data_IF_720510550001
#
_entry.id   IF_720510550001
#
_cell.length_a   1.000
_cell.length_b   1.000
_cell.length_c   1.000
_cell.angle_alpha   90.00
_cell.angle_beta   90.00
_cell.angle_gamma   90.00
#
_symmetry.space_group_name_H-M   'P 1'
#
loop_
_entity.id
_entity.type
_entity.pdbx_description
1 polymer ?
#
# COMPACT_ATOMS: atom_id res chain seq x y z
N UNK A 1 11.81 13.75 -0.93
CA UNK A 1 12.57 14.09 0.44
C UNK A 1 11.67 12.91 1.69
N UNK A 2 10.65 12.22 1.23
CA UNK A 2 9.75 12.41 2.18
C UNK A 2 9.91 10.61 2.72
N UNK A 3 10.72 10.13 1.90
CA UNK A 3 11.25 8.64 2.05
C UNK A 3 12.21 8.26 3.64
N UNK A 4 12.86 9.34 4.02
CA UNK A 4 13.82 8.65 5.18
C UNK A 4 12.92 8.80 5.91
N UNK A 5 12.07 10.46 6.23
CA UNK A 5 11.00 10.45 7.48
C UNK A 5 10.21 9.39 7.55
N UNK A 6 9.32 8.49 6.65
CA UNK A 6 8.53 8.11 6.51
C UNK A 6 8.88 6.39 6.72
N UNK A 7 10.26 6.48 6.32
CA UNK A 7 11.47 5.10 7.38
C UNK A 7 11.64 5.44 8.84
N UNK A 8 11.18 6.76 9.09
CA UNK A 8 11.32 6.40 10.81
C UNK A 8 13.07 7.33 11.04
N UNK A 9 14.07 7.24 9.77
CA UNK A 9 15.19 7.71 10.01
C UNK A 9 15.82 8.90 9.14
N UNK A 10 16.94 9.48 9.64
CA UNK A 10 17.65 10.33 9.24
C UNK A 10 18.38 10.02 8.02
N UNK A 11 18.75 11.10 7.03
CA UNK A 11 19.84 10.93 5.66
C UNK A 11 20.71 10.19 6.10
N UNK A 12 21.15 11.00 7.54
CA UNK A 12 22.81 10.30 7.66
C UNK A 12 22.35 8.38 7.94
N UNK A 13 21.50 8.17 8.49
CA UNK A 13 21.36 7.10 8.78
C UNK A 13 21.29 6.21 7.64
N UNK A 14 20.83 6.57 6.82
CA UNK A 14 20.20 5.97 5.51
C UNK A 14 21.61 5.70 4.73
N UNK A 15 22.36 6.54 4.25
CA UNK A 15 23.88 6.74 3.62
C UNK A 15 24.71 5.60 4.24
N UNK A 16 24.83 5.37 5.93
CA UNK A 16 25.75 4.38 6.26
C UNK A 16 25.11 2.97 6.57
N UNK A 17 23.67 2.53 6.76
CA UNK A 17 23.21 1.97 6.98
C UNK A 17 22.52 1.10 5.61
N UNK A 18 22.32 1.52 4.61
CA UNK A 18 21.42 1.18 3.18
C UNK A 18 22.04 0.84 2.13
N UNK A 19 22.57 0.22 1.62
CA UNK A 19 23.08 -0.26 0.11
C UNK A 19 22.42 0.98 -0.98
N UNK A 20 22.79 1.03 -2.39
CA UNK A 20 22.36 1.66 -2.78
C UNK A 20 21.30 0.64 -3.70
N UNK A 21 21.47 -0.41 -3.65
CA UNK A 21 20.56 -1.70 -4.56
C UNK A 21 19.16 -1.54 -3.31
N UNK A 22 19.75 -1.54 -2.24
CA UNK A 22 18.61 -1.58 -1.39
C UNK A 22 17.35 -0.22 -1.30
N UNK A 23 18.50 0.72 -1.38
CA UNK A 23 17.59 2.28 -1.93
C UNK A 23 17.05 1.99 -2.64
N UNK A 24 17.08 1.67 -3.63
CA UNK A 24 16.46 1.77 -4.88
C UNK A 24 15.12 0.81 -4.69
N UNK A 25 15.49 -0.13 -4.21
CA UNK A 25 14.64 -1.03 -4.16
C UNK A 25 12.78 -0.40 -2.99
N UNK A 26 13.71 0.17 -2.26
CA UNK A 26 12.84 1.13 -1.16
C UNK A 26 11.97 2.08 -1.82
N UNK A 27 12.50 3.10 -2.91
CA UNK A 27 12.55 3.89 -3.45
C UNK A 27 10.73 3.20 -4.42
N UNK A 28 10.98 2.16 -4.95
CA UNK A 28 10.16 1.61 -6.71
C UNK A 28 8.79 0.78 -5.23
N UNK A 29 9.63 0.33 -3.96
CA UNK A 29 8.33 0.08 -3.46
C UNK A 29 7.45 1.01 -2.34
N UNK A 30 8.02 2.35 -2.44
CA UNK A 30 7.06 3.52 -1.68
C UNK A 30 6.20 4.15 -3.08
N UNK A 31 6.50 3.67 -4.17
CA UNK A 31 5.86 3.84 -5.37
C UNK A 31 4.48 3.33 -5.48
N UNK A 32 4.53 2.38 -5.08
CA UNK A 32 3.43 0.68 -5.38
C UNK A 32 2.50 1.45 -3.97
N UNK A 33 3.14 1.04 -2.82
CA UNK A 33 2.72 1.21 -1.33
C UNK A 33 3.50 1.99 -0.66
N UNK A 34 3.05 3.83 -0.71
CA UNK A 34 3.77 4.54 0.13
C UNK A 34 3.99 4.21 1.36
N UNK A 35 5.01 4.43 1.72
CA UNK A 35 5.42 3.97 3.47
C UNK A 35 5.16 4.61 4.17
N UNK A 36 4.20 4.33 5.02
CA UNK A 36 3.25 5.35 6.21
C UNK A 36 2.92 6.52 5.76
N UNK A 37 1.64 7.39 5.99
CA UNK A 37 1.33 7.11 7.39
C UNK A 37 -0.01 6.03 7.40
N UNK A 38 -0.02 4.70 8.21
CA UNK A 38 -1.48 3.82 8.17
C UNK A 38 -2.51 4.27 8.70
N UNK A 39 -1.72 5.43 9.99
CA UNK A 39 -2.87 5.75 10.91
C UNK A 39 -3.40 6.86 10.17
N UNK A 40 -2.94 7.68 9.24
CA UNK A 40 -3.37 9.02 8.51
C UNK A 40 -4.93 8.03 7.66
N UNK A 41 -4.11 7.15 6.98
CA UNK A 41 -5.37 6.36 6.11
C UNK A 41 -6.36 5.64 7.25
N UNK A 42 -6.14 5.36 8.29
CA UNK A 42 -6.94 4.60 9.05
C UNK A 42 -8.55 5.76 9.33
N UNK A 43 -7.27 7.18 10.00
CA UNK A 43 -8.19 8.20 10.47
C UNK A 43 -8.90 8.77 9.19
N UNK A 44 -8.57 9.03 7.97
CA UNK A 44 -9.25 9.32 7.04
C UNK A 44 -10.85 8.29 6.37
N UNK A 45 -10.10 7.08 6.46
CA UNK A 45 -11.45 5.81 6.41
C UNK A 45 -12.19 5.66 7.71
N UNK A 46 -11.80 6.13 9.13
CA UNK A 46 -12.83 6.64 10.37
C UNK A 46 -13.71 7.81 9.83
N UNK A 47 -13.79 8.56 9.34
CA UNK A 47 -14.29 9.90 8.67
C UNK A 47 -15.08 9.10 7.93
N UNK A 48 -14.74 9.25 6.87
CA UNK A 48 -15.62 8.56 5.98
C UNK A 48 -16.73 7.39 6.10
N UNK A 49 -16.22 6.16 6.75
CA UNK A 49 -17.03 5.82 7.52
C UNK A 49 -18.22 6.38 8.16
N UNK A 50 -17.99 7.34 8.80
CA UNK A 50 -18.63 8.18 9.44
C UNK A 50 -19.63 9.43 8.43
N UNK A 51 -19.42 9.21 8.23
CA UNK A 51 -20.13 10.65 6.29
C UNK A 51 -20.81 9.61 5.85
N UNK A 52 -20.60 8.06 5.41
CA UNK A 52 -21.26 7.25 4.67
C UNK A 52 -22.25 6.76 5.48
N UNK A 53 -22.31 6.12 6.68
CA UNK A 53 -23.39 5.67 7.56
C UNK A 53 -24.41 6.81 7.80
N UNK A 54 -24.18 8.05 7.90
CA UNK A 54 -24.94 9.03 8.87
C UNK A 54 -25.84 9.35 7.41
N UNK A 55 -25.78 8.74 6.14
CA UNK A 55 -26.06 8.94 4.72
C UNK A 55 -27.46 7.51 4.46
N UNK A 56 -27.17 6.43 5.55
CA UNK A 56 -27.71 5.31 6.05
C UNK A 56 -27.35 4.14 4.89
N UNK A 57 -25.79 4.36 4.70
CA UNK A 57 -24.99 3.46 4.40
C UNK A 57 -24.53 2.42 5.62
N UNK A 58 -23.91 1.33 5.58
CA UNK A 58 -23.33 0.02 6.50
C UNK A 58 -22.05 0.05 5.61
N UNK A 59 -20.90 0.44 5.78
CA UNK A 59 -20.09 0.50 5.23
C UNK A 59 -19.13 0.23 7.12
N UNK A 60 -18.03 -0.18 6.91
CA UNK A 60 -16.85 -0.50 7.84
C UNK A 60 -15.42 0.10 7.41
N UNK A 61 -14.78 0.39 8.30
CA UNK A 61 -13.21 1.14 8.08
C UNK A 61 -12.06 0.17 6.94
N UNK A 62 -11.90 -1.18 7.19
CA UNK A 62 -12.00 -1.56 5.94
C UNK A 62 -12.25 -1.60 4.39
N UNK A 63 -13.56 -1.41 4.33
CA UNK A 63 -14.33 -1.46 2.91
C UNK A 63 -14.12 -0.37 2.35
N UNK A 64 -13.45 0.79 3.36
CA UNK A 64 -13.00 2.39 2.87
C UNK A 64 -11.92 2.68 3.34
N UNK A 65 -10.59 1.87 3.34
CA UNK A 65 -9.37 2.02 3.58
C UNK A 65 -8.82 2.22 2.32
N UNK A 66 -7.62 2.83 2.02
CA UNK A 66 -6.71 3.16 0.74
C UNK A 66 -6.46 2.00 0.61
N UNK A 67 -6.39 1.10 -0.51
CA UNK A 67 -5.67 0.26 -1.12
C UNK A 67 -4.57 0.32 -1.84
N UNK A 68 -3.43 0.64 -1.82
CA UNK A 68 -2.12 0.82 -2.59
C UNK A 68 -1.90 -0.27 -3.24
N UNK A 69 -1.23 -0.37 -4.33
CA UNK A 69 -0.40 -0.95 -5.74
C UNK A 69 -2.02 -1.75 -6.49
N UNK A 70 -1.26 -2.86 -7.19
CA UNK A 70 -1.96 -3.11 -8.14
C UNK A 70 -3.20 -4.23 -7.63
N UNK A 71 -4.54 -3.47 -7.50
CA UNK A 71 -5.85 -4.46 -7.11
C UNK A 71 -6.06 -5.43 -8.50
N UNK A 72 -4.73 -6.00 -8.50
CA UNK A 72 -5.90 -8.15 -9.04
C UNK A 72 -6.83 -8.40 -8.75
N UNK A 73 -8.04 -7.94 -8.43
CA UNK A 73 -8.81 -8.65 -7.77
C UNK A 73 -8.75 -9.57 -9.65
N UNK A 74 -8.44 -10.44 -10.01
CA UNK A 74 -8.63 -11.03 -11.21
C UNK A 74 -7.30 -11.93 -11.94
N UNK A 75 -7.10 -13.11 -11.20
CA UNK A 75 -7.26 -14.19 -12.26
C UNK A 75 -6.14 -14.25 -13.19
N UNK A 76 -4.85 -13.61 -13.20
CA UNK A 76 -3.80 -13.77 -14.13
C UNK A 76 -3.41 -15.05 -13.59
N UNK A 77 -3.20 -16.08 -13.03
CA UNK A 77 -2.67 -17.11 -12.45
C UNK A 77 -3.72 -18.16 -13.13
N UNK A 78 -5.29 -18.19 -13.11
CA UNK A 78 -5.74 -18.99 -13.63
C UNK A 78 -5.78 -19.58 -15.91
N UNK A 79 -5.07 -19.04 -16.07
CA UNK A 79 -5.10 -19.08 -17.41
C UNK A 79 -3.60 -19.77 -17.51
N UNK A 80 -2.63 -19.36 -16.98
CA UNK A 80 -1.21 -20.48 -17.04
C UNK A 80 -1.53 -21.47 -17.02
N UNK A 81 -2.28 -21.76 -15.34
CA UNK A 81 -2.48 -23.22 -14.79
C UNK A 81 -2.97 -23.85 -15.81
N UNK A 82 -4.63 -23.21 -16.36
CA UNK A 82 -5.85 -23.86 -17.41
C UNK A 82 -4.88 -24.48 -18.68
N UNK A 83 -3.73 -23.56 -19.11
CA UNK A 83 -3.10 -24.04 -19.97
C UNK A 83 -1.99 -25.02 -19.93
N UNK A 84 -1.52 -25.23 -18.88
CA UNK A 84 -0.33 -26.14 -18.53
C UNK A 84 -1.14 -27.68 -18.26
N UNK A 85 -2.27 -27.11 -17.70
CA UNK A 85 -3.37 -28.64 -17.61
C UNK A 85 -3.62 -29.29 -18.67
N UNK A 86 -3.82 -28.55 -19.93
CA UNK A 86 -4.00 -28.79 -21.05
C UNK A 86 -3.23 -29.39 -22.18
N UNK A 87 -1.90 -29.94 -22.19
CA UNK A 87 -0.57 -30.49 -22.81
C UNK A 87 -0.82 -31.51 -21.82
#
# INVERSE_FOLDING_TARGET
>A
MSLALRMGRTLHELRQTITASELKMWIEFDRISPVGDWRSDAQAAQISVAMLNSQGGKFTIPDVMLKWGEQEEGSEVSELEEWMSSL
#
